data_IF_033606674302
#
_entry.id   IF_033606674302
#
_cell.length_a   1.000
_cell.length_b   1.000
_cell.length_c   1.000
_cell.angle_alpha   90.00
_cell.angle_beta   90.00
_cell.angle_gamma   90.00
#
_symmetry.space_group_name_H-M   'P 1'
#
loop_
_entity.id
_entity.type
_entity.pdbx_description
1 polymer ?
#
# COMPACT_ATOMS: atom_id res chain seq x y z
N UNK A 1 12.37 -6.80 3.65
CA UNK A 1 11.81 -5.58 4.03
C UNK A 1 12.02 -4.84 2.51
N UNK A 2 10.86 -4.07 2.25
CA UNK A 2 11.30 -2.86 1.08
C UNK A 2 12.00 -1.98 2.00
N UNK A 3 13.03 -1.36 1.53
CA UNK A 3 13.88 -0.53 1.50
C UNK A 3 13.01 1.08 1.19
N UNK A 4 12.15 1.31 1.98
CA UNK A 4 11.81 2.63 1.97
C UNK A 4 12.34 3.64 2.96
N UNK A 5 12.70 4.67 2.17
CA UNK A 5 12.96 6.28 3.31
C UNK A 5 11.87 6.40 4.40
N UNK A 6 12.08 6.84 5.36
CA UNK A 6 11.24 7.16 6.37
C UNK A 6 9.84 8.17 5.79
N UNK A 7 10.34 8.63 5.31
CA UNK A 7 9.56 10.06 4.53
C UNK A 7 8.68 9.50 3.53
N UNK A 8 8.65 8.04 3.15
CA UNK A 8 8.05 7.55 1.89
C UNK A 8 6.60 7.80 2.29
N UNK A 9 5.42 8.36 1.48
CA UNK A 9 4.07 8.45 1.22
C UNK A 9 3.65 7.09 0.95
N UNK A 10 2.70 6.42 1.52
CA UNK A 10 2.25 4.81 1.43
C UNK A 10 0.55 5.41 1.07
N UNK A 11 -0.36 5.06 -0.11
CA UNK A 11 -1.45 5.37 -0.79
C UNK A 11 -1.47 3.91 -0.99
N UNK A 12 -2.95 3.41 -0.25
CA UNK A 12 -3.82 2.22 -0.31
C UNK A 12 -4.51 2.32 -1.25
N UNK A 13 -5.17 1.95 -2.57
CA UNK A 13 -5.85 2.12 -3.40
C UNK A 13 -7.28 1.44 -2.54
N UNK A 14 -8.63 1.98 -2.66
CA UNK A 14 -9.46 1.53 -2.01
C UNK A 14 -10.20 0.80 -3.27
N UNK A 15 -11.41 -0.11 -2.98
CA UNK A 15 -11.76 -0.71 -3.90
C UNK A 15 -11.02 -2.29 -4.45
N UNK A 16 -11.31 -2.32 -5.56
CA UNK A 16 -10.62 -3.71 -6.16
C UNK A 16 -9.87 -3.70 -7.58
N UNK A 17 -8.60 -4.01 -7.42
CA UNK A 17 -7.81 -3.45 -8.96
C UNK A 17 -7.56 -4.94 -9.78
N UNK A 18 -7.60 -4.92 -10.93
CA UNK A 18 -7.81 -5.75 -11.68
C UNK A 18 -5.95 -6.19 -12.17
N UNK A 19 -5.80 -7.31 -11.40
CA UNK A 19 -4.01 -7.48 -11.00
C UNK A 19 -3.22 -8.19 -12.25
N UNK A 20 -3.97 -8.21 -13.14
CA UNK A 20 -3.18 -8.38 -14.75
C UNK A 20 -2.55 -7.19 -14.49
N UNK A 21 -2.60 -5.89 -14.46
CA UNK A 21 -1.71 -4.89 -14.78
C UNK A 21 -0.65 -5.05 -14.06
N UNK A 22 0.76 -4.64 -15.04
CA UNK A 22 2.10 -4.85 -14.85
C UNK A 22 2.16 -3.07 -14.29
N UNK A 23 3.44 -2.46 -15.02
CA UNK A 23 4.09 -1.06 -14.27
C UNK A 23 3.07 -0.04 -14.85
N UNK A 24 3.12 -0.46 -16.30
CA UNK A 24 2.18 1.17 -16.97
C UNK A 24 0.52 0.71 -16.50
N UNK A 25 0.16 -0.21 -16.32
CA UNK A 25 -1.20 -0.40 -16.20
C UNK A 25 -2.23 0.28 -14.59
N UNK A 26 -0.49 -0.36 -13.46
CA UNK A 26 -1.03 0.26 -12.57
C UNK A 26 -0.57 1.57 -12.13
N UNK A 27 0.65 2.30 -13.18
CA UNK A 27 0.82 3.87 -12.80
C UNK A 27 -0.41 4.81 -13.61
N UNK A 28 -1.23 3.88 -14.73
CA UNK A 28 -2.53 4.86 -14.69
C UNK A 28 -3.03 5.04 -13.88
N UNK A 29 -3.44 3.55 -13.16
CA UNK A 29 -4.85 3.26 -11.93
C UNK A 29 -3.74 4.57 -10.91
N UNK A 30 -3.13 5.10 -10.58
CA UNK A 30 -2.28 5.88 -9.94
C UNK A 30 -2.58 7.08 -10.28
N UNK A 31 -2.26 7.42 -11.19
CA UNK A 31 -2.96 8.74 -12.06
C UNK A 31 -4.51 9.35 -12.40
N UNK A 32 -4.81 7.77 -12.46
CA UNK A 32 -6.48 8.13 -12.82
C UNK A 32 -7.20 8.07 -11.28
N UNK A 33 -7.19 7.12 -10.30
CA UNK A 33 -7.90 6.85 -9.53
C UNK A 33 -7.39 7.16 -8.04
N UNK A 34 -6.40 7.63 -7.81
CA UNK A 34 -5.16 8.44 -6.33
C UNK A 34 -4.91 9.30 -6.67
N UNK A 35 -5.66 9.55 -8.21
CA UNK A 35 -4.75 11.16 -8.35
C UNK A 35 -3.76 11.62 -7.95
N UNK A 36 -2.61 10.62 -7.78
CA UNK A 36 -1.11 11.10 -7.53
C UNK A 36 -0.47 10.78 -8.69
N UNK A 37 0.98 11.75 -8.86
CA UNK A 37 1.75 11.23 -9.71
C UNK A 37 2.50 9.88 -9.10
N UNK A 38 2.78 8.62 -10.34
CA UNK A 38 3.26 7.56 -10.12
C UNK A 38 5.17 7.69 -10.16
N UNK A 39 5.30 8.72 -10.43
CA UNK A 39 7.05 9.23 -9.99
C UNK A 39 7.24 10.08 -8.95
N UNK A 40 6.11 10.28 -8.34
CA UNK A 40 6.37 11.16 -6.65
C UNK A 40 7.24 10.36 -5.65
N UNK A 41 7.71 9.15 -6.09
CA UNK A 41 8.59 8.58 -5.35
C UNK A 41 7.90 7.92 -3.72
N UNK A 42 6.23 8.27 -3.96
CA UNK A 42 5.27 7.67 -2.72
C UNK A 42 5.33 5.99 -3.71
N UNK A 43 4.63 5.25 -2.43
CA UNK A 43 4.45 3.88 -2.96
C UNK A 43 2.67 3.90 -2.73
N UNK A 44 2.36 2.91 -3.79
CA UNK A 44 0.92 2.81 -3.96
C UNK A 44 0.50 1.01 -4.08
N UNK A 45 -0.08 0.60 -3.03
CA UNK A 45 -0.71 -0.50 -2.82
C UNK A 45 -2.02 -0.47 -3.24
N UNK A 46 -2.13 -1.58 -4.21
CA UNK A 46 -2.99 -2.35 -5.33
C UNK A 46 -3.95 -3.51 -4.31
N UNK A 47 -4.67 -4.19 -4.16
CA UNK A 47 -5.03 -5.62 -3.89
C UNK A 47 -6.49 -5.83 -5.25
N UNK A 48 -6.04 -7.48 -5.18
CA UNK A 48 -7.36 -8.14 -6.44
C UNK A 48 -8.09 -8.04 -5.60
N UNK A 49 -9.16 -8.23 -6.71
CA UNK A 49 -10.80 -8.93 -5.85
C UNK A 49 -10.80 -10.01 -4.97
N UNK A 50 -10.24 -10.75 -5.72
CA UNK A 50 -10.04 -12.55 -4.33
C UNK A 50 -9.29 -12.11 -3.14
N UNK A 51 -8.14 -10.81 -3.33
CA UNK A 51 -7.85 -10.33 -2.06
C UNK A 51 -6.48 -11.17 -1.41
N UNK A 52 -5.98 -12.19 -1.98
CA UNK A 52 -4.83 -13.31 -1.51
C UNK A 52 -3.62 -12.42 -2.39
N UNK A 53 -4.12 -11.27 -3.10
CA UNK A 53 -2.69 -10.58 -3.66
C UNK A 53 -2.97 -9.22 -3.72
N UNK A 54 -1.78 -8.73 -3.48
CA UNK A 54 -1.23 -7.26 -3.28
C UNK A 54 -0.02 -7.21 -4.25
N UNK A 55 -0.02 -5.88 -4.80
CA UNK A 55 1.06 -5.08 -5.37
C UNK A 55 1.05 -4.00 -5.08
N UNK A 56 2.34 -4.04 -4.77
CA UNK A 56 3.11 -2.22 -4.41
C UNK A 56 3.92 -1.49 -5.82
N UNK A 57 3.34 -0.28 -6.06
CA UNK A 57 4.15 0.06 -6.95
C UNK A 57 4.69 1.29 -6.99
N UNK A 58 6.31 1.81 -6.66
CA UNK A 58 6.53 3.12 -6.89
C UNK A 58 7.71 3.63 -7.50
N UNK A 59 7.96 4.27 -8.04
CA UNK A 59 9.49 5.29 -8.22
C UNK A 59 10.68 5.29 -7.96
N UNK A 60 11.90 4.79 -7.93
CA UNK A 60 13.04 4.68 -6.94
C UNK A 60 14.10 5.95 -7.20
N UNK A 61 13.74 7.12 -8.56
CA UNK A 61 14.24 7.55 -8.74
C UNK A 61 15.18 7.40 -10.20
N UNK A 62 15.05 5.84 -10.44
CA UNK A 62 15.79 5.80 -11.70
C UNK A 62 14.75 5.03 -12.25
N UNK A 63 13.66 4.12 -12.41
CA UNK A 63 12.34 3.06 -12.66
C UNK A 63 11.53 3.06 -11.60
N UNK A 64 10.65 2.49 -12.35
CA UNK A 64 9.04 1.84 -11.93
C UNK A 64 9.92 0.52 -10.90
N UNK A 65 9.54 0.46 -9.93
CA UNK A 65 9.37 -0.95 -9.32
C UNK A 65 7.99 -1.19 -8.80
N UNK A 66 8.42 -2.93 -8.76
CA UNK A 66 6.74 -3.30 -8.57
C UNK A 66 7.25 -4.64 -7.71
N UNK A 67 6.46 -4.40 -6.60
CA UNK A 67 6.62 -6.14 -5.55
C UNK A 67 5.39 -6.74 -5.39
N UNK A 68 5.24 -7.60 -5.62
CA UNK A 68 3.83 -8.73 -5.77
C UNK A 68 4.24 -9.66 -4.73
N UNK A 69 3.12 -10.16 -3.65
CA UNK A 69 3.12 -10.50 -2.68
C UNK A 69 1.51 -11.78 -3.06
N UNK A 70 1.75 -12.49 -2.66
CA UNK A 70 0.34 -13.86 -2.56
C UNK A 70 0.46 -14.17 -1.69
N UNK A 71 -0.72 -14.41 -0.74
CA UNK A 71 -0.59 -15.19 0.73
C UNK A 71 -1.38 -16.82 0.01
N UNK A 72 -0.44 -17.60 0.87
CA UNK A 72 -1.09 -19.19 0.71
C UNK A 72 -2.35 -19.57 1.19
N UNK A 73 -3.03 -19.02 2.16
CA UNK A 73 -4.02 -18.76 2.99
C UNK A 73 -4.53 -17.43 3.34
N UNK A 74 -5.73 -17.36 3.35
CA UNK A 74 -6.50 -15.93 3.80
C UNK A 74 -6.76 -14.98 2.89
N UNK A 75 -7.18 -13.59 3.30
CA UNK A 75 -6.85 -12.25 2.68
C UNK A 75 -6.05 -11.01 3.33
N UNK A 76 -6.14 -10.25 2.61
CA UNK A 76 -5.23 -9.05 2.96
C UNK A 76 -6.82 -8.46 3.41
N UNK A 77 -6.50 -7.37 4.96
CA UNK A 77 -7.37 -6.59 5.17
C UNK A 77 -7.43 -5.58 4.31
N UNK A 78 -8.54 -4.97 3.62
CA UNK A 78 -8.75 -3.53 2.76
C UNK A 78 -9.77 -3.03 3.37
N UNK A 79 -9.74 -1.58 3.26
CA UNK A 79 -10.96 -0.75 3.08
C UNK A 79 -12.06 -1.32 2.91
N UNK A 80 -13.21 -0.96 3.22
CA UNK A 80 -14.63 -1.29 2.42
C UNK A 80 -15.04 -0.34 1.35
N UNK A 81 -14.52 0.89 1.39
CA UNK A 81 -14.85 1.82 0.41
C UNK A 81 -14.42 1.64 -1.02
N UNK A 82 -15.58 1.94 -1.72
CA UNK A 82 -15.52 1.40 -3.39
C UNK A 82 -14.43 2.20 -4.03
N UNK A 83 -14.13 3.73 -3.62
CA UNK A 83 -13.49 4.00 -3.97
C UNK A 83 -12.24 5.46 -3.56
N UNK A 84 -11.94 5.78 -3.95
CA UNK A 84 -10.44 6.54 -3.46
C UNK A 84 -9.28 6.16 -2.78
N UNK A 85 -8.89 6.81 -1.83
CA UNK A 85 -7.08 6.23 -1.13
C UNK A 85 -7.31 6.32 0.24
N UNK A 86 -6.13 5.13 1.17
CA UNK A 86 -6.28 5.52 2.43
C UNK A 86 -4.65 5.78 2.49
N UNK A 87 -3.95 6.52 3.53
CA UNK A 87 -2.60 6.98 3.42
C UNK A 87 -2.22 5.93 4.81
N UNK A 88 -1.22 5.49 4.58
CA UNK A 88 -0.88 4.76 5.51
C UNK A 88 0.84 4.81 6.09
N UNK A 89 1.52 4.50 7.45
CA UNK A 89 2.73 4.28 8.09
C UNK A 89 3.22 3.70 7.30
N UNK A 90 4.70 3.15 7.40
CA UNK A 90 5.49 1.91 7.38
C UNK A 90 5.07 1.00 8.07
N UNK A 91 5.01 0.88 9.24
CA UNK A 91 4.56 0.19 10.38
C UNK A 91 3.11 -0.46 9.78
N UNK A 92 2.23 0.22 9.64
CA UNK A 92 0.34 -0.56 8.79
C UNK A 92 1.05 -1.06 7.55
N UNK A 93 1.85 -0.95 6.81
CA UNK A 93 2.26 -1.36 5.35
C UNK A 93 3.15 -3.07 5.69
N UNK A 94 3.74 -2.95 6.78
CA UNK A 94 3.96 -4.07 7.24
C UNK A 94 3.37 -5.11 7.56
N UNK A 95 2.22 -4.82 8.70
CA UNK A 95 1.43 -4.86 9.51
C UNK A 95 0.70 -5.98 7.83
N UNK A 96 -0.09 -5.20 7.20
CA UNK A 96 -0.67 -5.55 5.69
C UNK A 96 -0.06 -6.41 5.22
N UNK A 97 1.33 -6.36 5.40
CA UNK A 97 1.90 -7.36 4.25
C UNK A 97 2.31 -8.44 5.14
N UNK A 98 2.02 -8.85 6.19
CA UNK A 98 2.32 -10.17 7.24
C UNK A 98 0.71 -10.39 7.40
N UNK A 99 -0.26 -10.14 7.26
CA UNK A 99 -2.04 -10.47 7.03
C UNK A 99 -2.39 -10.04 8.17
N UNK A 100 -1.77 -9.05 9.32
CA UNK A 100 -2.16 -8.45 10.38
C UNK A 100 -3.44 -7.47 9.44
N UNK A 101 -4.36 -7.22 10.70
CA UNK A 101 -5.37 -6.04 10.49
C UNK A 101 -4.36 -4.56 11.01
N UNK A 102 -4.37 -4.04 10.31
CA UNK A 102 -3.31 -2.85 10.19
C UNK A 102 -4.23 -1.44 10.58
N UNK A 103 -5.85 -1.15 10.26
CA UNK A 103 -6.62 -0.34 10.58
C UNK A 103 -6.57 0.31 11.87
N UNK A 104 -6.30 -0.97 13.04
CA UNK A 104 -6.36 -0.54 15.14
C UNK A 104 -5.18 -0.85 15.06
N UNK A 105 -3.91 -0.09 14.31
CA UNK A 105 -2.58 0.00 15.43
C UNK A 105 -2.65 0.54 16.80
N UNK A 106 -2.64 -0.33 17.85
CA UNK A 106 -2.76 0.37 19.40
C UNK A 106 -1.30 0.54 19.77
N UNK A 107 -0.73 1.61 20.10
CA UNK A 107 0.33 2.31 21.24
C UNK A 107 -0.07 1.77 22.58
N UNK A 108 1.07 0.33 23.05
CA UNK A 108 0.46 0.47 24.52
C UNK A 108 0.68 1.58 25.36
N UNK A 109 1.87 2.52 25.04
CA UNK A 109 2.07 3.14 25.86
C UNK A 109 2.50 4.77 25.32
N UNK A 110 2.15 5.91 25.30
CA UNK A 110 2.27 7.34 24.83
C UNK A 110 3.73 7.80 26.05
N UNK A 111 4.71 8.25 26.17
CA UNK A 111 5.53 8.90 26.96
C UNK A 111 4.80 10.67 27.19
N UNK A 112 4.58 10.77 28.24
CA UNK A 112 3.20 12.03 28.73
C UNK A 112 4.25 13.16 29.24
N UNK A 113 6.01 12.83 29.64
CA UNK A 113 7.00 13.60 30.31
C UNK A 113 8.11 13.43 29.18
N UNK A 114 8.68 14.30 28.74
CA UNK A 114 10.09 14.05 29.05
C UNK A 114 10.75 13.42 30.43
N UNK A 115 11.64 12.92 30.40
CA UNK A 115 12.39 12.01 31.36
C UNK A 115 12.69 13.10 32.50
#
# INVERSE_FOLDING_TARGET
MIPLPPSTRIFLACGATDMRKGFDGLAVMTQQVLEQSPHSGALFAFRGKRGDLVKLLWYDGQGMCLFSKRMDRGRFVWPSTKTGSVVMTAAQLSMLLEGIDWRRPERTFTPSLAG
#
